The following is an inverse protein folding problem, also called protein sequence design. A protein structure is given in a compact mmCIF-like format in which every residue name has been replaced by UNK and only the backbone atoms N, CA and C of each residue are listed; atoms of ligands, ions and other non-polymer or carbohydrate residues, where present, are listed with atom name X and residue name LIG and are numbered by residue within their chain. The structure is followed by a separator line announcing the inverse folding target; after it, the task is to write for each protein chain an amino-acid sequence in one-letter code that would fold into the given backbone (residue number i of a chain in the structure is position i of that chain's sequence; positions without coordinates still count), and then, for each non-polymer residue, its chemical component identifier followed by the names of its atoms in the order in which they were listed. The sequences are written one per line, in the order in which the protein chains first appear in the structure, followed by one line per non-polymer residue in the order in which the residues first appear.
data_IF_008056420711
#
_entry.id   IF_008056420711
#
_cell.length_a   1.000
_cell.length_b   1.000
_cell.length_c   1.000
_cell.angle_alpha   90.00
_cell.angle_beta   90.00
_cell.angle_gamma   90.00
#
_symmetry.space_group_name_H-M   'P 1'
#
loop_
_entity.id
_entity.type
_entity.pdbx_description
1 polymer ?
#
# COMPACT_ATOMS: atom_id res chain seq x y z
N UNK A 1 7.77 10.11 7.49
CA UNK A 1 7.28 10.12 6.76
C UNK A 1 6.38 10.77 6.96
N UNK A 2 6.88 12.26 6.73
CA UNK A 2 5.25 13.07 6.28
C UNK A 2 4.62 13.18 5.06
N UNK A 3 5.01 12.61 4.19
CA UNK A 3 4.40 12.35 2.94
C UNK A 3 3.13 12.15 2.75
N UNK A 4 2.38 12.67 2.24
CA UNK A 4 1.04 12.25 1.88
C UNK A 4 0.69 11.78 0.25
N UNK A 5 0.17 10.19 0.32
CA UNK A 5 0.25 9.91 -1.07
C UNK A 5 -1.49 10.20 -1.40
N UNK A 6 -1.32 11.40 -1.96
CA UNK A 6 -3.03 11.90 -2.42
C UNK A 6 -3.72 10.82 -3.58
N UNK A 7 -2.35 10.44 -4.93
CA UNK A 7 -2.92 9.98 -6.27
C UNK A 7 -1.81 9.25 -6.53
N UNK A 8 -2.23 8.07 -7.88
CA UNK A 8 -1.13 7.53 -8.14
C UNK A 8 0.01 7.98 -8.90
N UNK A 9 -0.03 9.00 -8.83
CA UNK A 9 1.05 9.74 -9.88
C UNK A 9 2.70 9.87 -8.56
N UNK A 10 1.84 10.33 -7.35
CA UNK A 10 2.35 10.66 -5.81
C UNK A 10 3.03 9.43 -5.77
N UNK A 11 2.35 8.34 -5.58
CA UNK A 11 3.16 7.39 -5.14
C UNK A 11 3.64 6.69 -5.98
N UNK A 12 3.73 6.70 -7.10
CA UNK A 12 5.02 6.27 -8.28
C UNK A 12 6.32 7.17 -8.25
N UNK A 13 6.21 8.21 -7.78
CA UNK A 13 7.54 9.41 -7.22
C UNK A 13 7.94 8.95 -6.14
N UNK A 14 6.77 8.57 -5.14
CA UNK A 14 8.10 8.42 -3.83
C UNK A 14 8.64 7.05 -3.95
N UNK A 15 7.98 6.13 -5.01
CA UNK A 15 8.52 4.51 -5.42
C UNK A 15 10.33 4.82 -6.15
N UNK A 16 10.14 5.69 -6.91
CA UNK A 16 11.10 6.20 -7.65
C UNK A 16 12.20 6.82 -6.86
N UNK A 17 12.07 7.41 -5.89
CA UNK A 17 12.95 8.62 -4.67
C UNK A 17 13.27 7.35 -4.06
N UNK A 18 12.50 6.50 -3.52
CA UNK A 18 12.94 5.50 -2.71
C UNK A 18 13.69 4.58 -3.14
N UNK A 19 13.83 4.03 -4.69
CA UNK A 19 14.62 2.91 -5.61
C UNK A 19 16.01 4.02 -6.13
N UNK A 20 15.55 5.56 -6.08
CA UNK A 20 17.12 5.85 -5.89
C UNK A 20 17.84 6.13 -4.97
N UNK A 21 17.53 6.23 -3.60
CA UNK A 21 18.11 6.83 -2.38
C UNK A 21 18.68 5.54 -1.95
N UNK A 22 18.04 4.22 -2.22
CA UNK A 22 18.26 2.98 -1.53
C UNK A 22 18.05 1.85 -2.29
N UNK A 23 18.37 1.99 -3.80
CA UNK A 23 17.80 0.70 -4.44
C UNK A 23 17.22 -0.38 -4.15
N UNK A 24 15.82 -0.02 -3.57
CA UNK A 24 15.10 -0.88 -3.63
C UNK A 24 14.00 -0.70 -4.20
N UNK A 25 13.47 -1.50 -4.25
CA UNK A 25 11.89 -1.59 -5.07
C UNK A 25 10.85 -2.34 -4.36
N UNK A 26 11.36 -2.12 -2.92
CA UNK A 26 10.07 -2.55 -2.57
C UNK A 26 9.64 -1.68 -1.04
N UNK A 27 8.18 -1.09 -0.50
CA UNK A 27 8.32 -0.48 0.41
C UNK A 27 7.44 -0.66 1.36
N UNK A 28 7.96 0.03 2.39
CA UNK A 28 7.41 0.25 3.49
C UNK A 28 6.59 0.98 3.77
N UNK A 29 5.04 1.29 4.08
CA UNK A 29 4.18 2.76 4.23
C UNK A 29 3.33 2.63 5.24
N UNK A 30 3.23 3.62 6.13
CA UNK A 30 2.34 3.05 7.24
C UNK A 30 0.72 4.01 6.50
N UNK A 31 -0.44 3.47 6.69
CA UNK A 31 -1.69 3.94 6.49
C UNK A 31 -1.86 5.27 6.78
N UNK A 32 -0.99 6.00 7.45
CA UNK A 32 -1.20 7.60 7.29
C UNK A 32 -1.02 8.55 6.29
N UNK A 33 -0.24 7.61 5.35
CA UNK A 33 0.16 8.13 4.31
C UNK A 33 -0.49 8.40 3.70
N UNK A 34 -2.02 7.91 3.68
CA UNK A 34 -3.18 7.75 2.45
C UNK A 34 -4.18 8.88 2.84
N UNK A 35 -4.89 8.90 1.79
CA UNK A 35 -6.07 9.95 2.41
C UNK A 35 -7.06 9.10 2.91
N UNK A 36 -7.99 9.44 3.86
CA UNK A 36 -9.01 8.51 3.75
C UNK A 36 -10.16 7.74 2.47
N UNK A 37 -9.78 8.63 1.16
CA UNK A 37 -10.66 8.09 0.12
C UNK A 37 -9.72 6.80 -0.47
N UNK A 38 -8.46 6.50 0.47
CA UNK A 38 -7.94 5.72 -0.17
C UNK A 38 -8.66 4.00 0.03
N UNK A 39 -9.47 4.04 1.29
CA UNK A 39 -9.83 3.07 1.75
C UNK A 39 -10.91 2.64 1.64
N UNK A 40 -11.48 4.06 0.19
CA UNK A 40 -12.93 3.90 0.06
C UNK A 40 -12.85 3.45 -1.32
N UNK A 41 -13.17 1.97 -1.62
CA UNK A 41 -13.25 1.48 -2.89
C UNK A 41 -13.98 2.59 -3.92
N UNK A 42 -14.78 2.69 -4.11
CA UNK A 42 -15.81 3.49 -4.59
C UNK A 42 -14.53 4.37 -5.48
N UNK A 43 -14.03 5.02 -5.19
CA UNK A 43 -13.13 6.16 -5.19
C UNK A 43 -12.29 5.76 -6.71
N UNK A 44 -11.62 4.62 -6.60
CA UNK A 44 -10.57 3.84 -7.64
C UNK A 44 -9.12 4.14 -6.91
N UNK A 45 -9.23 5.05 -6.00
CA UNK A 45 -7.89 5.79 -5.67
C UNK A 45 -6.75 4.45 -4.81
N UNK A 46 -7.25 3.49 -4.26
CA UNK A 46 -6.42 2.29 -3.96
C UNK A 46 -6.29 1.05 -5.33
N UNK A 47 -6.92 0.93 -6.04
CA UNK A 47 -6.35 0.38 -7.31
C UNK A 47 -5.97 1.35 -8.48
N UNK A 48 -6.14 2.22 -8.39
CA UNK A 48 -4.97 3.01 -9.21
C UNK A 48 -3.67 3.32 -8.17
N UNK A 49 -3.64 3.60 -7.66
CA UNK A 49 -1.86 3.28 -6.64
C UNK A 49 -1.05 1.78 -6.85
N UNK A 50 -2.29 1.26 -6.50
CA UNK A 50 -1.47 -0.07 -6.20
C UNK A 50 -1.01 -0.80 -7.95
N UNK A 51 -1.91 -0.67 -9.42
CA UNK A 51 -1.58 -0.41 -10.70
C UNK A 51 -0.21 0.27 -10.86
N UNK A 52 -0.23 1.30 -10.46
CA UNK A 52 0.86 2.08 -10.52
C UNK A 52 2.51 1.37 -10.23
N UNK A 53 2.23 1.25 -8.86
CA UNK A 53 3.27 -0.26 -8.29
C UNK A 53 3.77 -1.25 -9.02
N UNK A 54 2.34 -1.59 -9.22
CA UNK A 54 2.43 -3.32 -10.23
C UNK A 54 2.61 -3.27 -11.44
N UNK A 55 2.73 -2.04 -12.45
CA UNK A 55 3.40 -1.91 -13.64
C UNK A 55 4.88 -1.31 -13.67
N UNK A 56 5.48 -0.76 -12.82
CA UNK A 56 6.90 -0.40 -12.86
C UNK A 56 7.10 -1.46 -11.80
N UNK A 57 7.17 -2.62 -11.83
CA UNK A 57 7.65 -3.33 -10.61
C UNK A 57 7.97 -3.29 -9.33
N UNK A 58 7.33 -2.32 -8.22
CA UNK A 58 7.31 -1.99 -7.10
C UNK A 58 6.48 -3.41 -6.29
N UNK A 59 6.90 -3.24 -5.29
CA UNK A 59 5.87 -4.19 -3.72
C UNK A 59 6.03 -3.27 -2.67
N UNK A 60 5.18 -3.66 -2.26
CA UNK A 60 4.53 -2.16 -0.78
C UNK A 60 3.80 -3.05 -0.11
N UNK A 61 4.09 -2.79 1.01
CA UNK A 61 3.46 -3.32 2.65
C UNK A 61 3.11 -2.12 2.81
N UNK A 62 1.77 -1.98 3.50
CA UNK A 62 1.25 -0.89 4.05
C UNK A 62 0.85 -1.24 5.97
N UNK A 63 1.20 -0.76 6.66
CA UNK A 63 0.82 -1.39 8.15
C UNK A 63 0.03 -0.08 8.62
N UNK A 64 -0.52 -0.98 9.95
CA UNK A 64 -1.39 0.34 10.76
C UNK A 64 -2.80 -0.57 11.04
N UNK A 65 -3.76 0.20 11.34
CA UNK A 65 -4.70 -0.79 12.39
C UNK A 65 -5.81 -0.46 11.38
N UNK A 66 -6.51 -1.15 10.47
CA UNK A 66 -6.91 -1.21 8.98
C UNK A 66 -8.67 -1.16 9.46
N UNK A 67 -8.97 -1.69 11.09
CA UNK A 67 -10.56 -2.14 11.78
C UNK A 67 -11.25 -0.99 11.00
N UNK A 68 -11.23 0.22 11.44
CA UNK A 68 -12.04 1.17 11.11
C UNK A 68 -12.64 1.35 9.99
N UNK A 69 -12.04 0.67 8.67
CA UNK A 69 -12.68 0.63 7.86
C UNK A 69 -12.97 -0.45 7.03
N UNK A 70 -12.21 -1.59 7.98
CA UNK A 70 -12.73 -3.09 7.63
C UNK A 70 -14.08 -3.21 7.86
N UNK A 71 -14.22 -2.96 9.13
CA UNK A 71 -15.54 -3.25 10.35
C UNK A 71 -16.67 -2.89 9.21
N UNK A 72 -16.77 -1.37 8.37
CA UNK A 72 -17.98 -1.13 7.90
C UNK A 72 -17.87 -1.30 6.20
N UNK A 73 -16.87 -1.88 6.02
CA UNK A 73 -16.62 -2.04 4.46
C UNK A 73 -16.57 -3.31 3.81
N UNK A 74 -17.29 -4.42 3.57
CA UNK A 74 -16.74 -5.84 3.35
C UNK A 74 -15.79 -5.80 1.75
N UNK A 75 -16.41 -5.12 1.03
CA UNK A 75 -15.73 -4.54 0.00
C UNK A 75 -14.11 -4.15 0.45
N UNK A 76 -13.90 -3.69 0.93
CA UNK A 76 -12.41 -3.38 1.52
C UNK A 76 -11.85 -4.39 2.22
N UNK A 77 -12.36 -5.17 3.00
CA UNK A 77 -12.56 -6.39 3.49
C UNK A 77 -11.76 -7.76 2.52
N UNK A 78 -12.61 -7.65 1.27
CA UNK A 78 -12.50 -8.38 0.56
C UNK A 78 -11.01 -8.08 -0.60
N UNK A 79 -11.04 -6.89 -0.51
CA UNK A 79 -9.69 -6.43 -1.06
C UNK A 79 -8.60 -6.26 -0.51
N UNK A 80 -8.25 -6.20 0.91
CA UNK A 80 -7.31 -6.63 1.41
C UNK A 80 -6.91 -7.85 1.40
N UNK A 81 -7.80 -9.08 2.01
CA UNK A 81 -7.55 -10.47 1.90
C UNK A 81 -6.97 -11.00 0.25
N UNK A 82 -7.33 -10.43 -0.62
CA UNK A 82 -6.73 -10.75 -2.16
C UNK A 82 -5.66 -10.48 -1.63
N UNK A 83 -5.06 -8.91 -1.79
CA UNK A 83 -3.99 -8.59 -1.77
C UNK A 83 -3.44 -8.89 -1.13
N UNK A 84 -3.04 -9.60 0.35
CA UNK A 84 -2.19 -10.63 1.07
C UNK A 84 -2.23 -11.41 0.79
N UNK A 85 -3.14 -12.71 -0.94
CA UNK A 85 -2.91 -13.68 -0.94
C UNK A 85 -1.54 -13.90 -2.63
N UNK A 86 -1.38 -12.61 -2.47
CA UNK A 86 -0.46 -12.10 -4.03
C UNK A 86 0.52 -11.94 -3.14
N UNK A 87 1.46 -11.03 -4.37
CA UNK A 87 3.12 -10.80 -4.27
C UNK A 87 3.29 -9.74 -3.94
N UNK A 88 2.78 -8.63 -4.56
CA UNK A 88 2.79 -7.30 -4.88
C UNK A 88 2.28 -6.32 -3.92
N UNK A 89 0.80 -5.99 -3.55
CA UNK A 89 0.78 -5.31 -1.87
C UNK A 89 0.27 -5.91 -0.84
N UNK A 90 0.63 -5.54 0.12
CA UNK A 90 0.31 -6.14 1.23
C UNK A 90 -0.67 -5.23 2.42
N UNK A 91 -0.84 -5.44 3.14
CA UNK A 91 -1.88 -5.04 4.37
C UNK A 91 -2.04 -5.71 5.65
N UNK A 92 -0.74 -5.03 6.23
CA UNK A 92 -0.54 -5.72 7.25
C UNK A 92 -0.48 -4.66 9.04
N UNK A 93 -1.23 -5.79 10.10
CA UNK A 93 -0.36 -4.44 11.31
C UNK A 93 0.49 -3.75 11.83
N UNK A 94 1.44 -4.14 11.85
CA UNK A 94 2.38 -4.19 12.51
C UNK A 94 4.15 -3.83 10.82
N UNK A 95 4.64 -2.99 10.99
CA UNK A 95 6.03 -2.33 10.28
C UNK A 95 6.66 -3.52 10.10
N UNK A 96 6.93 -4.56 11.36
CA UNK A 96 7.61 -5.79 11.16
C UNK A 96 6.98 -6.46 10.48
N UNK A 97 5.92 -7.00 10.97
CA UNK A 97 5.03 -7.87 9.64
C UNK A 97 5.17 -7.38 8.45
N UNK A 98 5.11 -5.86 8.03
CA UNK A 98 5.19 -5.36 6.68
C UNK A 98 6.80 -5.83 6.31
N UNK A 99 7.32 -5.52 7.30
CA UNK A 99 9.21 -6.15 6.73
C UNK A 99 9.53 -7.60 6.54
N UNK A 100 8.81 -8.24 7.00
CA UNK A 100 8.64 -9.98 7.09
C UNK A 100 8.32 -10.21 5.92
N UNK A 101 6.71 -9.92 5.45
CA UNK A 101 5.92 -10.21 4.33
C UNK A 101 6.92 -9.93 3.07
N UNK A 102 7.72 -8.22 3.02
CA UNK A 102 8.21 -8.15 1.96
C UNK A 102 10.01 -9.01 1.44
N UNK A 103 10.24 -9.65 2.57
CA UNK A 103 11.33 -10.16 2.65
C UNK A 103 11.01 -11.56 2.02
N UNK A 104 10.18 -12.44 2.17
CA UNK A 104 9.84 -13.22 1.34
C UNK A 104 9.53 -13.13 0.18
N UNK A 105 9.02 -12.22 -0.68
CA UNK A 105 8.96 -12.19 -2.11
C UNK A 105 10.04 -11.83 -2.99
#
# INVERSE_FOLDING_TARGET
ADRTIPDGDAALELAVSVRYETDSTRLVIPKECFPPEFFWLSTGLAGEILQKWTNYGFRAAIFGDFSAYTEVSKSLRDFIYECNRGTAVFFVPTRQEAEERLSQV
#
